data_IF_478158945470
#
_entry.id   IF_478158945470
#
_cell.length_a   1.000
_cell.length_b   1.000
_cell.length_c   1.000
_cell.angle_alpha   90.00
_cell.angle_beta   90.00
_cell.angle_gamma   90.00
#
_symmetry.space_group_name_H-M   'P 1'
#
loop_
_entity.id
_entity.type
_entity.pdbx_description
1 polymer ?
#
# COMPACT_ATOMS: atom_id res chain seq x y z
N UNK A 1 14.31 -17.08 -14.78
CA UNK A 1 14.43 -16.76 -13.64
C UNK A 1 13.10 -16.61 -13.08
N UNK A 2 12.94 -17.05 -11.93
CA UNK A 2 11.80 -17.65 -11.12
C UNK A 2 11.67 -16.26 -10.32
N UNK A 3 10.53 -15.53 -10.40
CA UNK A 3 10.61 -14.24 -9.49
C UNK A 3 9.50 -15.05 -8.71
N UNK A 4 10.24 -14.38 -7.27
CA UNK A 4 9.62 -15.18 -6.14
C UNK A 4 8.60 -14.43 -5.89
N UNK A 5 6.75 -14.98 -6.67
CA UNK A 5 5.91 -13.60 -6.06
C UNK A 5 5.85 -13.90 -4.37
N UNK A 6 5.81 -12.85 -3.69
CA UNK A 6 5.30 -13.06 -2.62
C UNK A 6 3.90 -13.79 -2.33
N UNK A 7 3.72 -14.40 -1.08
CA UNK A 7 2.34 -14.83 -1.00
C UNK A 7 1.32 -13.95 -0.81
N UNK A 8 0.24 -13.93 -1.50
CA UNK A 8 -1.09 -12.54 -1.90
C UNK A 8 -1.09 -12.22 -0.22
N UNK A 9 -0.47 -10.70 -0.07
CA UNK A 9 -0.80 -9.87 1.30
C UNK A 9 -2.60 -9.65 1.48
N UNK A 10 -3.18 -10.45 2.36
CA UNK A 10 -4.22 -9.52 3.15
C UNK A 10 -4.22 -8.43 4.04
N UNK A 11 -4.94 -7.38 3.23
CA UNK A 11 -4.86 -6.11 3.76
C UNK A 11 -6.14 -6.11 4.83
N UNK A 12 -5.98 -5.43 6.21
CA UNK A 12 -7.20 -4.89 7.08
C UNK A 12 -6.44 -3.96 7.28
N UNK A 13 -7.76 -2.50 7.18
CA UNK A 13 -7.96 -1.22 7.80
C UNK A 13 -8.72 -1.76 8.94
N UNK A 14 -7.90 -0.94 10.19
CA UNK A 14 -8.30 -0.60 11.40
C UNK A 14 -10.09 0.15 11.65
N UNK A 15 -10.94 -0.78 12.07
CA UNK A 15 -12.36 -0.14 12.39
C UNK A 15 -12.47 1.38 12.89
N UNK A 16 -13.38 1.94 12.40
CA UNK A 16 -13.31 3.50 12.49
C UNK A 16 -13.50 4.19 11.49
N UNK A 17 -12.38 4.25 10.64
CA UNK A 17 -12.54 5.11 9.19
C UNK A 17 -11.54 5.99 9.94
N UNK A 18 -11.50 6.89 8.27
CA UNK A 18 -10.47 8.23 8.19
C UNK A 18 -9.25 8.64 8.94
N UNK A 19 -9.00 9.52 9.28
CA UNK A 19 -7.71 10.27 9.13
C UNK A 19 -6.73 9.72 9.85
N UNK A 20 -7.18 8.96 11.01
CA UNK A 20 -6.10 7.85 12.03
C UNK A 20 -6.63 6.15 12.08
N UNK A 21 -7.06 5.80 10.97
CA UNK A 21 -6.89 4.91 10.66
C UNK A 21 -5.99 3.98 10.04
N UNK A 22 -5.36 2.87 10.99
CA UNK A 22 -4.17 2.21 10.69
C UNK A 22 -4.23 1.08 9.87
N UNK A 23 -3.42 0.35 9.54
CA UNK A 23 -3.50 -0.30 8.20
C UNK A 23 -2.75 -2.30 9.15
N UNK A 24 -3.11 -3.31 8.61
CA UNK A 24 -2.73 -4.41 9.04
C UNK A 24 -2.49 -5.26 7.71
N UNK A 25 -1.00 -5.70 7.48
CA UNK A 25 -1.21 -6.49 6.34
C UNK A 25 -0.31 -7.89 6.91
N UNK A 26 -1.44 -8.62 6.51
CA UNK A 26 -1.16 -10.53 6.93
C UNK A 26 -0.48 -11.20 5.37
N UNK A 27 0.59 -11.95 5.82
CA UNK A 27 0.95 -12.43 4.97
C UNK A 27 1.23 -14.21 5.73
N UNK A 28 0.72 -15.12 4.71
CA UNK A 28 0.69 -16.47 5.22
C UNK A 28 2.43 -17.32 4.73
N UNK A 29 3.14 -17.59 5.25
CA UNK A 29 4.35 -18.37 4.78
C UNK A 29 4.12 -19.92 4.37
N UNK A 30 4.88 -20.35 3.99
CA UNK A 30 4.59 -21.84 3.46
C UNK A 30 4.51 -22.84 4.35
N UNK A 31 4.93 -22.35 5.87
CA UNK A 31 5.24 -22.96 7.02
C UNK A 31 3.64 -23.18 8.06
N UNK A 32 3.02 -22.37 7.14
CA UNK A 32 1.49 -21.82 7.48
C UNK A 32 1.20 -21.18 8.68
N UNK A 33 2.37 -20.64 9.05
CA UNK A 33 2.63 -19.19 9.84
C UNK A 33 2.02 -17.71 9.35
N UNK A 34 1.48 -17.15 10.25
CA UNK A 34 0.74 -16.18 9.71
C UNK A 34 1.93 -14.75 10.62
N UNK A 35 2.35 -14.01 9.18
CA UNK A 35 3.19 -12.71 9.63
C UNK A 35 2.12 -11.89 9.56
N UNK A 36 2.02 -10.82 10.70
CA UNK A 36 1.25 -9.75 10.79
C UNK A 36 1.87 -8.46 11.00
N UNK A 37 2.36 -7.45 10.03
CA UNK A 37 2.68 -6.05 9.88
C UNK A 37 1.53 -5.07 10.66
N UNK A 38 1.36 -4.66 11.55
CA UNK A 38 0.48 -3.66 12.22
C UNK A 38 1.30 -2.30 12.26
N UNK A 39 0.62 -1.39 10.97
CA UNK A 39 1.04 -0.05 10.52
C UNK A 39 0.23 0.89 11.75
N UNK A 40 0.70 2.17 12.25
CA UNK A 40 -0.29 2.93 13.02
C UNK A 40 -0.60 3.78 12.02
N UNK A 41 -1.64 5.10 12.57
CA UNK A 41 -1.98 5.67 11.22
C UNK A 41 -1.18 6.72 11.41
N UNK A 42 0.12 6.94 12.01
CA UNK A 42 1.41 7.88 11.54
C UNK A 42 2.45 7.09 11.02
N UNK A 43 2.27 6.00 11.41
CA UNK A 43 3.02 5.17 10.68
C UNK A 43 3.85 5.04 9.35
N UNK A 44 4.91 4.55 8.67
CA UNK A 44 5.23 4.57 7.54
C UNK A 44 5.71 3.51 7.05
N UNK A 45 5.70 3.22 5.45
CA UNK A 45 5.63 1.57 5.28
C UNK A 45 6.47 1.88 4.15
N UNK A 46 7.66 0.29 3.41
CA UNK A 46 8.19 0.39 2.31
C UNK A 46 7.45 0.30 1.14
N UNK A 47 8.00 0.28 -0.33
CA UNK A 47 7.84 0.23 -1.54
C UNK A 47 6.77 -0.92 -1.40
N UNK A 48 7.34 -2.16 -1.04
CA UNK A 48 6.82 -3.44 -1.09
C UNK A 48 5.65 -3.47 -0.13
N UNK A 49 5.42 -2.88 0.65
CA UNK A 49 4.39 -2.86 1.37
C UNK A 49 3.23 -1.60 1.31
N UNK A 50 3.60 -1.05 0.39
CA UNK A 50 2.76 0.27 -0.13
C UNK A 50 2.47 -0.63 -1.53
N UNK A 51 2.52 -1.30 -2.26
CA UNK A 51 2.14 -2.39 -3.50
C UNK A 51 1.10 -3.23 -2.84
N UNK A 52 1.66 -3.78 -1.81
CA UNK A 52 0.24 -4.47 -0.91
C UNK A 52 -0.89 -3.43 -0.85
N UNK A 53 -0.49 -2.80 0.29
CA UNK A 53 -1.50 -1.76 0.48
C UNK A 53 -2.52 -1.14 -0.19
N UNK A 54 -1.59 -0.69 -1.01
CA UNK A 54 -2.62 -0.46 -2.67
C UNK A 54 -3.06 -1.21 -3.75
N UNK A 55 -2.71 -2.60 -3.83
CA UNK A 55 -3.43 -3.60 -4.85
C UNK A 55 -2.60 -3.53 -5.72
N UNK A 56 -1.59 -2.58 -6.17
CA UNK A 56 -1.06 -2.17 -7.45
C UNK A 56 0.80 -3.34 -7.77
N UNK A 57 1.27 -2.97 -8.50
CA UNK A 57 2.58 -3.60 -8.98
C UNK A 57 3.55 -3.08 -8.21
N UNK A 58 4.89 -3.60 -7.65
CA UNK A 58 6.23 -3.05 -6.71
C UNK A 58 6.76 -1.70 -8.10
N UNK A 59 6.57 -2.23 -9.48
CA UNK A 59 7.27 -1.56 -10.66
C UNK A 59 6.04 -0.17 -10.47
N UNK A 60 4.69 -0.01 -10.68
CA UNK A 60 3.88 0.70 -10.14
C UNK A 60 4.41 1.57 -9.31
N UNK A 61 4.47 1.39 -7.86
CA UNK A 61 4.39 2.16 -6.90
C UNK A 61 6.57 2.76 -6.76
N UNK A 62 7.16 2.29 -7.56
CA UNK A 62 8.06 2.46 -7.99
C UNK A 62 8.64 4.10 -9.22
N UNK A 63 7.64 3.55 -9.78
CA UNK A 63 7.41 4.62 -11.33
C UNK A 63 7.47 5.84 -10.28
N UNK A 64 5.94 5.84 -9.53
CA UNK A 64 4.83 6.71 -8.95
C UNK A 64 5.86 7.81 -8.14
N UNK A 65 7.07 6.99 -7.80
CA UNK A 65 7.86 7.40 -6.67
C UNK A 65 8.97 8.77 -6.96
N UNK A 66 9.33 7.82 -8.70
CA UNK A 66 10.27 8.35 -9.14
C UNK A 66 10.12 9.32 -9.91
N UNK A 67 8.43 9.62 -10.59
CA UNK A 67 7.76 10.44 -11.16
C UNK A 67 7.47 11.73 -10.29
N UNK A 68 7.68 11.35 -8.51
CA UNK A 68 7.33 12.32 -8.03
C UNK A 68 5.67 12.46 -7.71
N UNK A 69 5.13 11.72 -8.12
CA UNK A 69 3.45 11.32 -7.49
C UNK A 69 3.20 10.43 -6.73
N UNK A 70 3.97 10.11 -5.98
CA UNK A 70 3.97 9.62 -4.63
C UNK A 70 5.22 9.75 -3.69
N UNK A 71 4.95 10.90 -2.71
CA UNK A 71 5.90 11.55 -2.16
C UNK A 71 6.41 10.32 -1.12
N UNK A 72 7.95 10.13 -1.01
CA UNK A 72 8.91 9.21 -0.16
C UNK A 72 9.77 10.19 0.54
N UNK A 73 9.97 9.50 1.92
CA UNK A 73 10.93 9.87 2.20
C UNK A 73 12.10 9.47 2.69
N UNK A 74 13.31 9.91 2.10
CA UNK A 74 14.84 9.23 1.98
C UNK A 74 15.54 9.99 2.81
N UNK A 75 16.05 8.45 4.00
CA UNK A 75 17.05 8.95 4.59
C UNK A 75 18.34 8.53 4.13
N UNK A 76 19.42 9.01 4.96
CA UNK A 76 20.27 8.63 4.07
C UNK A 76 21.09 7.23 4.47
N UNK A 77 21.48 6.12 3.60
CA UNK A 77 21.54 5.19 4.03
C UNK A 77 20.65 4.34 3.65
N UNK A 78 19.33 4.02 3.80
CA UNK A 78 18.23 3.89 4.09
C UNK A 78 17.08 3.22 2.92
N UNK A 79 16.62 2.85 2.46
CA UNK A 79 15.78 2.20 2.05
C UNK A 79 14.50 3.36 2.39
N UNK A 80 14.28 4.33 0.88
CA UNK A 80 13.14 4.93 1.60
C UNK A 80 11.77 4.43 1.79
N UNK A 81 11.30 5.45 2.50
CA UNK A 81 10.00 5.12 2.94
C UNK A 81 8.41 5.95 3.45
N UNK A 82 7.40 5.49 2.98
CA UNK A 82 6.29 6.67 2.32
C UNK A 82 5.72 6.43 3.77
N UNK A 83 4.65 7.62 4.03
CA UNK A 83 3.89 7.52 4.99
C UNK A 83 2.47 7.26 4.54
N UNK A 84 1.90 6.54 5.56
CA UNK A 84 0.44 6.39 6.14
C UNK A 84 -0.76 7.23 5.30
N UNK A 85 -0.35 8.20 5.73
CA UNK A 85 -0.96 9.16 5.57
C UNK A 85 -1.13 9.60 3.93
N UNK A 86 0.19 9.33 3.22
CA UNK A 86 0.36 9.42 1.61
C UNK A 86 -0.13 8.15 1.19
N UNK A 87 -0.08 6.99 1.73
CA UNK A 87 -0.65 6.25 1.13
C UNK A 87 -2.35 6.47 1.25
N UNK A 88 -2.84 6.66 2.31
CA UNK A 88 -4.04 6.80 2.19
C UNK A 88 -4.69 7.97 1.57
N UNK A 89 -4.11 9.06 0.90
CA UNK A 89 -4.38 10.14 -0.25
C UNK A 89 -4.31 9.50 -1.78
N UNK A 90 -3.52 8.66 -1.92
CA UNK A 90 -3.59 7.59 -3.36
C UNK A 90 -4.46 6.74 -3.43
N UNK A 91 -4.86 5.96 -2.58
CA UNK A 91 -5.85 5.58 -2.25
C UNK A 91 -7.07 6.11 -2.46
N UNK A 92 -7.25 6.98 -2.41
CA UNK A 92 -8.54 7.96 -2.22
C UNK A 92 -8.99 8.06 -3.71
N UNK A 93 -7.78 8.81 -4.38
CA UNK A 93 -7.76 8.74 -5.65
C UNK A 93 -8.12 7.85 -6.18
N UNK A 94 -7.37 6.43 -6.16
CA UNK A 94 -7.61 5.45 -6.60
C UNK A 94 -9.13 5.13 -6.81
N UNK A 95 -9.72 4.70 -5.76
CA UNK A 95 -10.78 5.09 -5.23
C UNK A 95 -12.19 5.53 -5.76
N UNK A 96 -11.75 6.67 -6.15
CA UNK A 96 -12.64 7.94 -6.66
C UNK A 96 -12.70 7.61 -8.23
N UNK A 97 -11.36 7.50 -8.27
CA UNK A 97 -11.58 7.16 -10.07
C UNK A 97 -12.38 5.74 -10.48
N UNK A 98 -11.97 4.50 -9.68
CA UNK A 98 -12.86 3.44 -9.97
C UNK A 98 -14.29 3.80 -9.65
N UNK A 99 -15.12 4.63 -8.94
CA UNK A 99 -16.08 5.13 -8.99
C UNK A 99 -16.44 5.65 -10.35
N UNK A 100 -15.66 6.85 -10.62
CA UNK A 100 -16.13 7.69 -11.96
C UNK A 100 -16.02 6.21 -12.88
N UNK A 101 -15.01 5.95 -13.14
CA UNK A 101 -15.23 4.51 -14.54
C UNK A 101 -16.55 3.73 -14.04
N UNK A 102 -17.62 3.60 -13.05
CA UNK A 102 -18.28 2.74 -12.64
C UNK A 102 -19.52 3.73 -13.10
N UNK A 103 -19.99 4.64 -12.33
CA UNK A 103 -21.17 5.53 -13.08
C UNK A 103 -20.62 5.73 -14.59
N UNK A 104 -19.52 6.13 -15.11
CA UNK A 104 -18.95 6.36 -16.47
C UNK A 104 -19.89 4.99 -17.32
N UNK A 105 -19.82 3.45 -16.60
CA UNK A 105 -20.03 2.42 -17.34
C UNK A 105 -21.46 1.75 -17.39
N UNK A 106 -22.60 2.59 -16.33
CA UNK A 106 -23.63 2.40 -16.26
C UNK A 106 -24.00 0.75 -15.61
N UNK A 107 -23.52 0.45 -14.53
CA UNK A 107 -24.10 -0.68 -13.80
C UNK A 107 -24.15 -0.59 -12.55
#
# INVERSE_FOLDING_TARGET
MSYYQPPEAIVKWDRGGGARQGVSITRLLEDGKQYVWRIPFNGVVTQAMAADVLGVSLMTINNWVNSGALMHIKLKGQPSVISLGEIKRVRKVLLDHGRLRRDALGR
#
